data_IF_636491615145
#
_entry.id   IF_636491615145
#
_cell.length_a   1.000
_cell.length_b   1.000
_cell.length_c   1.000
_cell.angle_alpha   90.00
_cell.angle_beta   90.00
_cell.angle_gamma   90.00
#
_symmetry.space_group_name_H-M   'P 1'
#
loop_
_entity.id
_entity.type
_entity.pdbx_description
1 polymer ?
#
# COMPACT_ATOMS: atom_id res chain seq x y z
N UNK A 1 1.07 25.28 31.59
CA UNK A 1 0.13 25.17 30.14
C UNK A 1 0.23 25.79 28.92
N UNK A 2 0.24 24.95 28.34
CA UNK A 2 0.92 25.81 26.55
C UNK A 2 -0.12 26.84 26.13
N UNK A 3 0.37 27.73 25.67
CA UNK A 3 -0.54 28.57 25.13
C UNK A 3 -1.27 27.68 23.50
N UNK A 4 -0.22 26.72 22.87
CA UNK A 4 -0.39 26.19 21.89
C UNK A 4 0.05 24.13 21.46
N UNK A 5 -0.75 23.61 20.94
CA UNK A 5 -0.67 22.14 20.81
C UNK A 5 -0.90 21.93 19.22
N UNK A 6 0.65 21.04 19.37
CA UNK A 6 0.31 20.69 17.38
C UNK A 6 0.15 19.06 17.51
N UNK A 7 -0.56 18.80 16.97
CA UNK A 7 -0.95 17.28 16.58
C UNK A 7 -0.48 17.00 15.30
N UNK A 8 -0.25 15.94 15.05
CA UNK A 8 0.56 15.09 13.37
C UNK A 8 -0.18 14.03 13.68
N UNK A 9 -0.71 13.29 12.44
CA UNK A 9 -1.12 11.63 12.60
C UNK A 9 -1.33 11.29 11.24
N UNK A 10 -1.81 10.29 10.86
CA UNK A 10 -1.92 10.03 9.60
C UNK A 10 -3.14 8.86 9.59
N UNK A 11 -3.98 9.50 8.23
CA UNK A 11 -5.07 8.65 7.59
C UNK A 11 -4.69 7.50 6.88
N UNK A 12 -5.45 6.77 7.10
CA UNK A 12 -4.99 5.20 6.29
C UNK A 12 -6.45 5.01 5.72
N UNK A 13 -6.50 5.19 4.45
CA UNK A 13 -8.14 4.12 4.05
C UNK A 13 -8.02 3.29 2.78
N UNK A 14 -9.11 2.41 2.22
CA UNK A 14 -9.02 1.33 1.36
C UNK A 14 -9.95 2.03 0.26
N UNK A 15 -10.52 3.15 0.90
CA UNK A 15 -11.74 3.86 -0.27
C UNK A 15 -11.13 5.44 -0.59
N UNK A 16 -11.23 6.01 -1.42
CA UNK A 16 -11.47 7.46 -1.74
C UNK A 16 -12.73 8.08 -1.22
N UNK A 17 -13.97 7.28 -1.19
CA UNK A 17 -15.22 7.70 -0.02
C UNK A 17 -15.00 7.89 1.37
N UNK A 18 -13.94 6.59 1.66
CA UNK A 18 -13.96 6.62 3.42
C UNK A 18 -13.11 7.62 3.22
N UNK A 19 -11.80 8.01 2.82
CA UNK A 19 -11.16 9.07 3.21
C UNK A 19 -11.67 10.33 3.55
N UNK A 20 -12.61 10.62 2.25
CA UNK A 20 -13.45 12.00 1.75
C UNK A 20 -14.43 12.15 3.49
N UNK A 21 -15.08 10.95 3.94
CA UNK A 21 -15.54 11.16 5.19
C UNK A 21 -15.19 11.27 6.38
N UNK A 22 -13.95 10.14 6.60
CA UNK A 22 -13.09 10.82 7.92
C UNK A 22 -12.48 11.77 7.28
N UNK A 23 -11.93 12.67 6.38
CA UNK A 23 -11.44 14.00 6.67
C UNK A 23 -12.63 14.80 6.82
N UNK A 24 -13.71 14.47 6.47
CA UNK A 24 -14.87 15.26 6.82
C UNK A 24 -15.19 15.34 8.47
N UNK A 25 -15.30 14.18 8.97
CA UNK A 25 -15.34 13.91 10.50
C UNK A 25 -14.37 14.63 11.32
N UNK A 26 -13.21 14.26 10.79
CA UNK A 26 -11.69 14.82 11.74
C UNK A 26 -12.28 16.63 11.79
N UNK A 27 -12.44 17.33 10.37
CA UNK A 27 -12.57 18.53 10.71
C UNK A 27 -13.92 19.15 11.45
N UNK A 28 -15.04 18.08 11.51
CA UNK A 28 -16.22 18.31 13.04
C UNK A 28 -15.92 18.42 13.95
N UNK A 29 -15.44 16.78 14.09
CA UNK A 29 -14.86 16.79 15.40
C UNK A 29 -13.95 17.90 15.98
N UNK A 30 -12.69 18.39 15.16
CA UNK A 30 -11.97 18.93 15.90
C UNK A 30 -12.34 20.48 16.18
N UNK A 31 -12.88 20.88 14.88
CA UNK A 31 -13.49 21.62 15.06
C UNK A 31 -14.82 22.32 16.48
N UNK A 32 -15.87 21.23 16.50
CA UNK A 32 -16.97 21.19 17.62
C UNK A 32 -16.09 21.23 19.20
N UNK A 33 -15.21 20.38 19.17
CA UNK A 33 -14.08 20.14 20.59
C UNK A 33 -13.23 21.36 20.67
N UNK A 34 -12.83 22.41 20.16
CA UNK A 34 -12.05 23.56 20.29
C UNK A 34 -13.10 24.53 20.60
N UNK A 35 -13.81 24.64 19.89
CA UNK A 35 -15.18 25.30 20.23
C UNK A 35 -16.00 25.17 21.43
N UNK A 36 -16.22 24.02 21.74
CA UNK A 36 -17.19 23.78 22.89
C UNK A 36 -15.71 23.82 24.54
N UNK A 37 -14.44 24.19 23.66
CA UNK A 37 -13.47 24.34 25.21
C UNK A 37 -12.85 25.91 25.11
N UNK A 38 -13.44 26.52 24.65
CA UNK A 38 -13.40 28.10 24.03
C UNK A 38 -11.99 28.17 23.38
N UNK A 39 -11.31 27.62 22.65
CA UNK A 39 -9.85 27.31 21.92
C UNK A 39 -10.19 27.66 20.33
N UNK A 40 -8.96 27.72 19.88
CA UNK A 40 -9.37 27.65 18.37
C UNK A 40 -8.72 26.87 17.67
N UNK A 41 -9.03 25.63 16.91
CA UNK A 41 -8.07 24.96 16.12
C UNK A 41 -7.93 24.82 14.54
N UNK A 42 -6.71 24.88 13.77
CA UNK A 42 -6.14 25.26 12.68
C UNK A 42 -6.06 24.00 12.03
N UNK A 43 -6.61 23.34 10.84
CA UNK A 43 -6.57 22.23 10.50
C UNK A 43 -6.18 22.09 9.12
N UNK A 44 -4.92 21.72 8.57
CA UNK A 44 -4.18 21.40 7.28
C UNK A 44 -4.62 19.43 7.15
N UNK A 45 -5.79 19.46 6.20
CA UNK A 45 -6.07 17.71 5.27
C UNK A 45 -6.13 18.17 3.86
N UNK A 46 -5.38 17.24 3.46
CA UNK A 46 -3.89 16.35 3.96
C UNK A 46 -2.64 17.90 4.40
N UNK A 47 -2.24 17.42 5.18
CA UNK A 47 -1.20 18.23 5.77
C UNK A 47 -0.05 17.97 4.53
N UNK A 48 0.62 16.28 4.00
CA UNK A 48 1.43 16.81 3.31
C UNK A 48 1.57 15.71 2.32
N UNK A 49 2.23 14.98 1.56
CA UNK A 49 1.52 14.10 0.48
C UNK A 49 0.83 13.06 0.36
N UNK A 50 -0.31 13.11 -0.44
CA UNK A 50 -1.44 11.81 -0.13
C UNK A 50 -1.25 11.26 -1.56
N UNK A 51 -1.37 9.81 -1.22
CA UNK A 51 -1.29 8.79 -2.18
C UNK A 51 -2.73 8.23 -2.33
N UNK A 52 -2.94 8.02 -3.51
CA UNK A 52 -4.23 7.00 -3.87
C UNK A 52 -4.21 5.81 -3.38
N UNK A 53 -5.27 5.27 -3.40
CA UNK A 53 -4.93 3.75 -2.98
C UNK A 53 -4.79 3.09 -4.45
N UNK A 54 -3.52 1.81 -4.33
CA UNK A 54 -3.05 1.14 -4.59
C UNK A 54 -4.17 0.03 -5.16
N UNK A 55 -4.96 0.31 -6.21
CA UNK A 55 -5.54 -0.77 -6.94
C UNK A 55 -4.94 -1.75 -8.12
N UNK A 56 -5.54 -2.85 -8.30
CA UNK A 56 -4.97 -4.26 -8.78
C UNK A 56 -6.06 -4.09 -9.86
N UNK A 57 -5.78 -3.89 -11.29
CA UNK A 57 -7.12 -3.77 -11.92
C UNK A 57 -7.18 -5.21 -12.32
N UNK A 58 -8.38 -5.92 -11.91
CA UNK A 58 -9.13 -6.81 -11.93
C UNK A 58 -8.60 -7.83 -13.49
N UNK A 59 -9.16 -7.32 -14.46
CA UNK A 59 -8.65 -7.92 -15.82
C UNK A 59 -7.59 -8.26 -15.94
N UNK A 60 -6.62 -7.38 -15.94
CA UNK A 60 -4.94 -7.34 -16.24
C UNK A 60 -4.27 -8.60 -15.07
N UNK A 61 -5.06 -8.39 -13.58
CA UNK A 61 -4.11 -9.63 -13.21
C UNK A 61 -4.72 -10.78 -12.90
N UNK A 62 -5.99 -11.25 -13.57
CA UNK A 62 -6.55 -12.50 -13.96
C UNK A 62 -5.04 -12.78 -15.04
N UNK A 63 -5.41 -11.83 -16.26
CA UNK A 63 -4.71 -11.90 -17.30
C UNK A 63 -2.69 -12.29 -17.07
N UNK A 64 -2.63 -11.93 -15.90
CA UNK A 64 -0.79 -12.28 -15.89
C UNK A 64 -0.53 -12.81 -14.88
N UNK A 65 -1.61 -13.21 -13.67
CA UNK A 65 -1.98 -14.62 -12.64
C UNK A 65 -0.97 -15.73 -13.30
N UNK A 66 -1.64 -16.29 -14.48
CA UNK A 66 -0.18 -17.49 -15.05
C UNK A 66 0.47 -16.89 -14.75
N UNK A 67 1.57 -16.19 -15.56
CA UNK A 67 2.93 -15.72 -15.97
C UNK A 67 4.03 -15.75 -14.58
N UNK A 68 2.99 -14.99 -13.34
CA UNK A 68 3.58 -15.40 -11.60
C UNK A 68 3.39 -16.74 -11.39
N UNK A 69 2.58 -17.46 -11.56
CA UNK A 69 2.56 -19.11 -11.02
C UNK A 69 3.73 -19.59 -11.88
N UNK A 70 3.94 -19.33 -13.48
CA UNK A 70 5.24 -19.78 -14.06
C UNK A 70 6.50 -19.81 -13.71
N UNK A 71 6.50 -18.40 -13.47
CA UNK A 71 7.91 -17.70 -12.78
C UNK A 71 8.24 -18.56 -11.04
N UNK A 72 7.37 -18.58 -10.31
CA UNK A 72 7.46 -19.30 -8.80
C UNK A 72 6.90 -20.23 -8.69
N UNK A 73 6.02 -20.69 -9.21
CA UNK A 73 4.79 -22.17 -8.77
C UNK A 73 3.72 -21.28 -8.57
N UNK A 74 2.46 -22.78 -9.10
CA UNK A 74 1.17 -21.87 -8.30
C UNK A 74 1.22 -21.83 -6.98
N UNK A 75 1.77 -22.45 -6.05
CA UNK A 75 1.37 -23.31 -4.30
C UNK A 75 2.24 -21.48 -3.70
N UNK A 76 2.88 -20.41 -4.99
CA UNK A 76 3.95 -19.86 -3.94
C UNK A 76 3.05 -18.44 -3.89
N UNK A 77 2.07 -18.49 -5.53
CA UNK A 77 1.33 -17.48 -5.57
C UNK A 77 0.21 -17.52 -4.73
N UNK A 78 0.24 -16.53 -3.87
CA UNK A 78 -1.30 -16.14 -2.77
C UNK A 78 -1.55 -14.94 -2.98
N UNK A 79 -3.32 -15.13 -2.44
CA UNK A 79 -3.69 -13.89 -2.28
C UNK A 79 -3.39 -13.16 -1.09
N UNK A 80 -3.15 -12.03 -0.70
CA UNK A 80 -3.07 -11.13 0.52
C UNK A 80 -4.40 -10.42 0.36
N UNK A 81 -4.15 -10.15 2.53
CA UNK A 81 -5.38 -9.24 2.82
C UNK A 81 -5.01 -7.98 1.96
N UNK A 82 -5.69 -6.99 2.30
CA UNK A 82 -5.98 -5.46 1.43
C UNK A 82 -4.62 -4.37 2.88
N UNK A 83 -3.76 -3.43 2.48
CA UNK A 83 -2.98 -3.25 3.35
C UNK A 83 -3.18 -1.54 2.57
N UNK A 84 -2.69 -0.50 3.66
CA UNK A 84 -3.00 0.73 3.64
C UNK A 84 -1.69 1.28 3.74
N UNK A 85 -0.62 0.65 3.46
CA UNK A 85 0.56 1.15 3.02
C UNK A 85 0.39 2.60 2.08
N UNK A 86 1.18 3.38 2.24
CA UNK A 86 1.05 4.10 0.69
C UNK A 86 1.87 3.77 0.12
N UNK A 87 1.98 3.64 -1.28
CA UNK A 87 2.65 3.41 -2.59
C UNK A 87 2.43 3.96 -3.80
N UNK A 88 3.63 4.45 -4.76
CA UNK A 88 3.54 5.46 -5.16
C UNK A 88 3.18 5.17 -6.80
N UNK A 89 3.19 4.21 -7.07
CA UNK A 89 2.55 2.59 -8.13
C UNK A 89 1.35 3.22 -8.07
N UNK A 90 0.37 3.57 -6.97
CA UNK A 90 -1.23 4.36 -7.45
C UNK A 90 -1.81 5.30 -7.85
N UNK A 91 -0.54 5.90 -8.47
CA UNK A 91 -0.25 6.99 -9.47
C UNK A 91 -0.52 6.73 -10.95
N UNK A 92 0.46 5.49 -11.08
CA UNK A 92 0.20 4.75 -12.46
C UNK A 92 -0.83 4.28 -12.80
N UNK A 93 -1.40 3.00 -11.78
CA UNK A 93 -2.12 2.30 -11.43
C UNK A 93 -3.73 3.50 -11.73
N UNK A 94 -3.63 4.95 -11.46
CA UNK A 94 -5.00 5.55 -11.80
C UNK A 94 -4.87 5.99 -13.26
N UNK A 95 -3.81 6.32 -14.01
CA UNK A 95 -3.80 5.96 -15.43
C UNK A 95 -3.62 5.18 -16.41
N UNK A 96 -3.26 4.05 -15.93
CA UNK A 96 -3.25 2.89 -17.08
C UNK A 96 -3.48 1.44 -15.91
N UNK A 97 -4.12 0.28 -16.78
CA UNK A 97 -4.15 -0.96 -15.38
C UNK A 97 -2.88 -1.23 -15.27
N UNK A 98 -3.22 -1.24 -13.85
CA UNK A 98 -2.05 -1.47 -13.11
C UNK A 98 -2.07 -3.08 -12.15
N UNK A 99 -1.32 -3.45 -12.25
CA UNK A 99 -0.48 -4.88 -11.66
C UNK A 99 0.33 -4.76 -10.57
N UNK A 100 -0.03 -4.97 -9.16
CA UNK A 100 1.32 -4.81 -8.18
C UNK A 100 0.85 -5.94 -7.06
N UNK A 101 2.01 -6.68 -6.65
CA UNK A 101 2.22 -7.52 -6.39
C UNK A 101 3.66 -7.56 -4.90
N UNK A 102 3.63 -8.36 -4.09
CA UNK A 102 4.50 -8.25 -3.40
C UNK A 102 5.25 -9.78 -3.60
N UNK A 103 6.59 -9.28 -3.44
CA UNK A 103 7.80 -10.16 -3.64
C UNK A 103 8.58 -11.27 -2.27
N UNK A 104 7.75 -12.79 -1.61
CA UNK A 104 8.21 -12.58 0.08
C UNK A 104 9.79 -13.01 -0.58
N UNK A 105 10.25 -12.66 0.82
CA UNK A 105 11.54 -12.49 0.91
C UNK A 105 12.39 -13.11 2.61
N UNK A 106 11.01 -13.27 3.23
CA UNK A 106 11.42 -13.90 4.97
C UNK A 106 12.39 -14.73 5.01
N UNK A 107 13.27 -15.12 5.36
CA UNK A 107 14.45 -16.77 5.37
C UNK A 107 13.01 -17.89 6.04
N UNK A 108 13.66 -18.80 5.33
CA UNK A 108 13.00 -20.42 5.24
C UNK A 108 12.99 -20.53 6.61
N UNK A 109 12.07 -20.90 7.98
CA UNK A 109 11.52 -21.23 8.76
C UNK A 109 11.91 -20.07 9.91
N UNK A 110 11.45 -19.07 9.67
CA UNK A 110 11.44 -17.63 10.13
C UNK A 110 9.73 -17.16 10.10
N UNK A 111 9.19 -16.98 11.45
CA UNK A 111 7.88 -16.70 11.61
C UNK A 111 7.53 -15.12 11.09
N UNK A 112 6.25 -14.93 10.13
CA UNK A 112 6.41 -13.80 9.93
C UNK A 112 5.46 -12.89 10.83
N UNK A 113 5.18 -13.49 11.82
CA UNK A 113 4.29 -13.06 12.89
C UNK A 113 5.26 -12.24 14.34
N UNK A 114 5.92 -12.94 13.93
CA UNK A 114 7.56 -12.83 15.12
C UNK A 114 8.99 -11.83 14.57
N UNK A 115 8.87 -11.87 13.25
CA UNK A 115 9.82 -11.22 12.36
C UNK A 115 10.04 -9.48 12.78
N UNK A 116 11.17 -9.21 12.68
CA UNK A 116 10.82 -8.17 12.41
C UNK A 116 10.03 -6.82 10.97
N UNK A 117 9.51 -5.77 11.16
CA UNK A 117 8.39 -5.96 10.02
C UNK A 117 9.39 -4.24 9.31
N UNK A 118 8.93 -4.16 8.10
CA UNK A 118 10.01 -2.98 7.69
C UNK A 118 10.09 -1.72 8.29
N UNK A 119 10.62 -1.06 8.28
CA UNK A 119 11.45 0.30 9.00
C UNK A 119 11.83 0.50 9.86
N UNK A 120 12.24 -1.01 10.85
CA UNK A 120 13.15 -1.40 12.01
C UNK A 120 14.41 -1.79 11.36
N UNK A 121 15.50 -1.58 12.63
CA UNK A 121 16.91 -1.72 11.90
C UNK A 121 17.11 -3.46 12.10
N UNK A 122 16.13 -4.11 12.61
CA UNK A 122 16.36 -5.73 12.55
C UNK A 122 15.77 -6.08 11.09
N UNK A 123 15.40 -5.29 10.32
CA UNK A 123 14.25 -5.50 9.47
C UNK A 123 15.83 -6.66 8.36
N UNK A 124 15.35 -8.13 7.91
CA UNK A 124 16.41 -8.80 7.02
C UNK A 124 15.52 -8.96 6.34
N UNK A 125 16.06 -9.06 4.78
CA UNK A 125 15.50 -9.82 3.80
C UNK A 125 16.37 -11.49 3.47
N UNK A 126 16.24 -12.21 2.65
CA UNK A 126 16.64 -13.16 2.10
C UNK A 126 16.95 -13.01 0.71
N UNK A 127 18.26 -12.84 0.20
CA UNK A 127 18.52 -12.31 -0.73
C UNK A 127 18.10 -13.37 -2.11
N UNK A 128 18.33 -14.57 -1.54
CA UNK A 128 17.29 -15.76 -2.50
C UNK A 128 15.95 -15.57 -2.93
N UNK A 129 15.42 -14.48 -2.52
CA UNK A 129 13.80 -14.23 -2.85
C UNK A 129 13.96 -12.81 -3.99
N UNK A 130 15.16 -12.13 -4.09
CA UNK A 130 15.68 -11.30 -5.34
C UNK A 130 15.71 -11.77 -6.83
N UNK A 131 16.14 -13.13 -7.30
CA UNK A 131 15.94 -13.77 -8.42
C UNK A 131 14.43 -14.07 -8.42
N UNK A 132 13.73 -14.94 -7.51
CA UNK A 132 12.16 -14.97 -8.00
C UNK A 132 11.56 -13.30 -8.12
N UNK A 133 11.78 -12.37 -7.66
CA UNK A 133 11.34 -10.94 -8.18
C UNK A 133 12.13 -10.78 -9.66
N UNK A 134 13.11 -10.87 -9.96
CA UNK A 134 13.35 -10.59 -11.02
C UNK A 134 12.76 -11.67 -12.31
N UNK A 135 12.69 -12.96 -12.11
CA UNK A 135 12.23 -13.93 -13.20
C UNK A 135 10.47 -13.68 -13.22
N UNK A 136 10.13 -13.20 -11.96
CA UNK A 136 8.41 -12.46 -11.89
C UNK A 136 8.36 -11.59 -13.11
N UNK A 137 9.06 -10.48 -12.73
CA UNK A 137 9.47 -8.96 -13.07
C UNK A 137 9.32 -9.20 -15.43
N UNK A 138 10.38 -10.04 -15.63
CA UNK A 138 10.82 -10.50 -17.07
C UNK A 138 9.50 -11.46 -17.33
N UNK A 139 8.85 -12.21 -16.45
CA UNK A 139 7.96 -13.27 -17.54
C UNK A 139 6.97 -12.43 -17.81
N UNK A 140 6.15 -11.69 -16.90
CA UNK A 140 5.44 -10.75 -16.79
C UNK A 140 5.69 -9.58 -17.80
N UNK A 141 6.12 -9.15 -18.29
CA UNK A 141 6.41 -8.09 -19.35
C UNK A 141 6.63 -9.27 -20.47
N UNK A 142 7.28 -10.13 -20.67
CA UNK A 142 7.54 -10.84 -22.23
C UNK A 142 6.07 -11.82 -22.54
N UNK A 143 5.58 -12.25 -21.23
CA UNK A 143 4.18 -12.91 -21.57
C UNK A 143 3.07 -11.54 -22.08
N UNK A 144 3.07 -10.48 -21.70
CA UNK A 144 2.39 -9.39 -21.83
C UNK A 144 2.41 -8.90 -23.33
N UNK A 145 3.54 -8.97 -23.68
CA UNK A 145 3.80 -8.26 -25.30
C UNK A 145 3.61 -9.21 -25.86
N UNK A 146 3.39 -11.05 -25.89
CA UNK A 146 3.45 -11.91 -26.91
C UNK A 146 2.09 -11.49 -26.63
N UNK A 147 1.51 -11.58 -25.60
CA UNK A 147 -0.60 -11.53 -25.88
C UNK A 147 -1.28 -10.77 -26.28
N UNK A 148 -0.57 -9.59 -26.86
CA UNK A 148 -0.72 -7.96 -27.61
C UNK A 148 -0.37 -8.61 -29.34
N UNK A 149 0.04 -9.42 -29.61
CA UNK A 149 0.53 -10.25 -30.95
C UNK A 149 -0.47 -10.82 -31.60
#
# INVERSE_FOLDING_TARGET
IPEQVEMLGTVRTLSESDEKLVFERIRQIVTKTAEANGTEATLELPYSSHYPVTFNNIALTAKMLPSLQKSTGAKNVVLVPAETGAEDFSFFANEVPGFYFYVGALPKGKDPETSAPHHTPEFYLDESGFITGVNAMVNLVVDYMEMKK
#
